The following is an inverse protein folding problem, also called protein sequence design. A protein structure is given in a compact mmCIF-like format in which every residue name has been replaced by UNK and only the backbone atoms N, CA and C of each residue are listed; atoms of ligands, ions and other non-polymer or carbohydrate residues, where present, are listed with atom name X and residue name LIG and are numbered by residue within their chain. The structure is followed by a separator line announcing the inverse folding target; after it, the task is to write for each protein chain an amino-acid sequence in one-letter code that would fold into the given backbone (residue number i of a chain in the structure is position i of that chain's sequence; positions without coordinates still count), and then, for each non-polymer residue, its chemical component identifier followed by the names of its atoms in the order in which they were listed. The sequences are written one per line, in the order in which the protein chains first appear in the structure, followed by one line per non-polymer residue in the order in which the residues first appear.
data_IF_552763524957
#
_entry.id   IF_552763524957
#
_cell.length_a   1.000
_cell.length_b   1.000
_cell.length_c   1.000
_cell.angle_alpha   90.00
_cell.angle_beta   90.00
_cell.angle_gamma   90.00
#
_symmetry.space_group_name_H-M   'P 1'
#
loop_
_entity.id
_entity.type
_entity.pdbx_description
1 polymer ?
#
# COMPACT_ATOMS: atom_id res chain seq x y z
N UNK A 1 0.57 13.42 -5.78
CA UNK A 1 0.50 13.10 -4.28
C UNK A 1 -0.47 14.60 -3.09
N UNK A 2 -0.43 15.58 -3.48
CA UNK A 2 -1.01 16.73 -2.87
C UNK A 2 -2.50 16.54 -2.96
N UNK A 3 -2.87 16.53 -4.43
CA UNK A 3 -4.10 16.54 -5.23
C UNK A 3 -4.51 14.86 -4.66
N UNK A 4 -4.03 13.79 -5.08
CA UNK A 4 -4.13 12.03 -4.54
C UNK A 4 -4.54 12.54 -2.77
N UNK A 5 -3.96 13.08 -1.63
CA UNK A 5 -4.25 13.48 -0.28
C UNK A 5 -5.75 13.91 -0.51
N UNK A 6 -5.73 14.89 -1.16
CA UNK A 6 -7.15 15.60 -1.03
C UNK A 6 -8.31 14.89 -1.32
N UNK A 7 -7.85 13.42 -2.41
CA UNK A 7 -8.95 12.49 -2.67
C UNK A 7 -9.32 11.69 -2.02
N UNK A 8 -8.40 11.31 -0.58
CA UNK A 8 -8.30 10.41 0.49
C UNK A 8 -9.58 10.99 1.69
N UNK A 9 -9.73 12.75 1.45
CA UNK A 9 -10.11 13.53 2.77
C UNK A 9 -11.80 13.28 2.36
N UNK A 10 -12.17 13.21 0.85
CA UNK A 10 -13.63 13.79 0.29
C UNK A 10 -14.01 12.83 -0.71
N UNK A 11 -13.98 12.68 -1.82
CA UNK A 11 -14.77 12.15 -2.59
C UNK A 11 -14.46 10.56 -3.18
N UNK A 12 -12.89 9.68 -2.80
CA UNK A 12 -12.72 8.58 -3.05
C UNK A 12 -12.84 7.90 -1.55
N UNK A 13 -12.48 8.26 -0.78
CA UNK A 13 -12.99 7.51 0.43
C UNK A 13 -13.19 6.47 0.75
N UNK A 14 -14.08 6.09 0.18
CA UNK A 14 -14.87 4.70 -0.32
C UNK A 14 -13.87 3.51 -0.92
N UNK A 15 -13.31 4.22 -1.94
CA UNK A 15 -12.51 3.17 -2.51
C UNK A 15 -11.55 2.73 -2.53
N UNK A 16 -10.72 3.96 -1.20
CA UNK A 16 -9.36 3.64 -0.21
C UNK A 16 -9.82 2.85 0.66
N UNK A 17 -11.23 2.54 1.81
CA UNK A 17 -11.59 1.81 2.55
C UNK A 17 -11.92 0.16 2.05
N UNK A 18 -12.02 0.48 0.43
CA UNK A 18 -12.23 -1.09 -0.13
C UNK A 18 -10.74 -2.18 -0.09
N UNK A 19 -9.74 -0.99 -0.20
CA UNK A 19 -8.47 -1.42 -0.29
C UNK A 19 -7.72 -1.96 1.59
N UNK A 20 -8.46 -1.28 2.55
CA UNK A 20 -8.33 -1.81 3.56
C UNK A 20 -8.28 -3.16 4.10
N UNK A 21 -7.52 -3.93 4.18
CA UNK A 21 -8.01 -5.12 4.70
C UNK A 21 -8.82 -5.85 6.57
N UNK A 22 -9.73 -6.23 5.87
CA UNK A 22 -10.67 -6.31 7.39
C UNK A 22 -9.60 -6.50 8.57
N UNK A 23 -8.80 -7.75 8.56
CA UNK A 23 -7.95 -8.29 9.41
C UNK A 23 -7.22 -7.27 10.40
N UNK A 24 -7.03 -5.94 10.01
CA UNK A 24 -6.28 -4.64 10.86
C UNK A 24 -7.24 -4.44 11.76
N UNK A 25 -6.49 -4.53 13.27
CA UNK A 25 -6.96 -4.06 14.24
C UNK A 25 -7.29 -3.05 14.43
N UNK A 26 -7.72 -2.06 13.50
CA UNK A 26 -8.12 -0.05 13.12
C UNK A 26 -9.04 -0.35 12.33
N UNK A 27 -9.76 1.13 13.35
CA UNK A 27 -10.40 1.60 12.26
C UNK A 27 -10.43 1.70 10.40
N UNK A 28 -10.92 1.24 9.46
CA UNK A 28 -10.96 1.32 7.73
C UNK A 28 -10.29 3.10 7.46
N UNK A 29 -11.51 3.66 8.35
CA UNK A 29 -11.39 5.18 7.66
C UNK A 29 -9.62 6.01 8.74
N UNK A 30 -10.01 5.53 10.34
CA UNK A 30 -8.39 6.00 10.76
C UNK A 30 -7.24 5.63 9.82
N UNK A 31 -7.38 4.29 9.15
CA UNK A 31 -6.19 4.01 8.38
C UNK A 31 -6.22 4.91 6.89
N UNK A 32 -7.14 5.32 6.42
CA UNK A 32 -7.46 5.92 5.07
C UNK A 32 -6.84 7.29 5.25
N UNK A 33 -7.08 7.70 6.48
CA UNK A 33 -6.82 9.26 6.69
C UNK A 33 -5.45 9.35 7.29
N UNK A 34 -4.60 8.35 8.24
CA UNK A 34 -3.43 8.41 8.31
C UNK A 34 -2.42 8.03 7.15
N UNK A 35 -2.37 7.17 6.46
CA UNK A 35 -2.33 6.95 5.10
C UNK A 35 -2.23 7.90 4.42
N UNK A 36 -3.32 8.61 3.97
CA UNK A 36 -3.83 10.21 3.17
C UNK A 36 -2.55 11.29 3.83
N UNK A 37 -2.51 11.43 5.36
CA UNK A 37 -1.58 12.69 5.77
C UNK A 37 -0.31 12.33 5.87
N UNK A 38 0.46 11.03 5.34
CA UNK A 38 1.64 10.49 5.39
C UNK A 38 2.02 11.04 3.58
N UNK A 39 1.14 10.78 3.04
CA UNK A 39 1.14 11.16 1.45
C UNK A 39 1.42 12.27 1.31
N UNK A 40 0.73 13.34 1.78
CA UNK A 40 0.49 14.64 1.82
C UNK A 40 1.93 15.15 2.36
N UNK A 41 2.31 14.66 3.26
CA UNK A 41 3.60 14.96 4.20
C UNK A 41 5.05 15.03 3.67
N UNK A 42 4.96 13.45 3.09
CA UNK A 42 6.01 13.09 1.67
C UNK A 42 5.94 13.84 0.63
N UNK A 43 4.84 14.18 0.04
CA UNK A 43 4.24 14.74 -1.38
C UNK A 43 4.90 16.71 -1.21
N UNK A 44 4.63 17.17 0.20
CA UNK A 44 4.80 17.95 0.66
C UNK A 44 6.57 18.72 0.92
N UNK A 45 7.12 17.53 1.43
CA UNK A 45 8.62 16.81 1.65
C UNK A 45 9.42 17.64 0.09
N UNK A 46 8.88 16.62 -0.53
CA UNK A 46 9.35 16.70 -1.99
C UNK A 46 9.75 17.88 -2.74
N UNK A 47 8.44 19.00 -2.22
CA UNK A 47 8.45 20.48 -2.78
C UNK A 47 9.48 21.04 -1.89
N UNK A 48 9.46 21.16 -0.84
CA UNK A 48 10.49 21.70 0.40
C UNK A 48 11.77 21.21 0.53
N UNK A 49 11.93 20.19 0.46
CA UNK A 49 13.19 19.40 1.13
C UNK A 49 13.80 18.60 -0.42
N UNK A 50 14.37 20.11 -1.31
CA UNK A 50 14.83 19.99 -2.41
C UNK A 50 16.57 18.84 -2.27
N UNK A 51 17.35 18.68 -1.14
CA UNK A 51 18.51 18.81 -1.15
C UNK A 51 18.54 16.96 -0.77
N UNK A 52 17.39 16.42 -0.31
CA UNK A 52 17.17 14.79 -0.17
C UNK A 52 15.50 14.55 -1.07
N UNK A 53 14.87 15.33 -1.83
CA UNK A 53 14.39 14.70 -3.21
C UNK A 53 14.71 13.00 -3.16
N UNK A 54 15.35 12.37 -3.94
CA UNK A 54 15.87 11.34 -4.08
C UNK A 54 15.46 10.22 -2.85
N UNK A 55 15.90 10.68 -1.87
CA UNK A 55 15.61 9.63 -0.13
C UNK A 55 13.86 10.15 0.19
N UNK A 56 13.17 11.26 -0.14
CA UNK A 56 11.91 11.54 0.15
C UNK A 56 11.18 10.69 -1.02
N UNK A 57 12.02 10.68 -2.20
CA UNK A 57 10.79 10.29 -3.43
C UNK A 57 10.98 8.63 -3.20
N UNK A 58 12.13 7.86 -2.92
CA UNK A 58 12.36 6.70 -2.41
C UNK A 58 11.24 6.57 -1.31
N UNK A 59 11.33 6.81 -0.29
CA UNK A 59 9.95 6.76 1.00
C UNK A 59 8.81 7.07 0.42
N UNK A 60 8.29 7.76 -0.56
CA UNK A 60 6.75 8.04 -0.99
C UNK A 60 7.14 6.63 -1.64
N UNK A 61 7.65 6.47 -2.83
CA UNK A 61 7.50 5.08 -3.76
C UNK A 61 7.41 3.45 -3.30
N UNK A 62 8.34 3.61 -2.04
CA UNK A 62 7.97 2.28 -1.42
C UNK A 62 6.60 2.33 -0.40
N UNK A 63 6.23 3.48 -0.05
CA UNK A 63 4.78 3.53 0.45
C UNK A 63 3.64 3.11 -0.19
N UNK A 64 3.61 3.80 -1.68
CA UNK A 64 2.77 3.50 -2.18
C UNK A 64 2.44 1.73 -2.77
N UNK A 65 3.82 1.68 -2.92
CA UNK A 65 3.88 0.36 -3.34
C UNK A 65 3.03 -1.05 -2.82
N UNK A 66 3.78 -0.90 -1.45
CA UNK A 66 3.33 -1.43 -0.18
C UNK A 66 1.55 -2.29 -0.48
N UNK A 67 0.60 -1.29 -0.78
CA UNK A 67 -0.68 -1.72 -0.81
C UNK A 67 -0.96 -2.19 -2.20
N UNK A 68 -0.54 -2.12 -3.00
CA UNK A 68 -1.02 -2.86 -4.54
C UNK A 68 -0.11 -4.06 -4.76
N UNK A 69 1.25 -4.26 -4.68
CA UNK A 69 1.82 -5.61 -4.50
C UNK A 69 1.78 -6.37 -4.29
N UNK A 70 1.21 -6.99 -2.68
CA UNK A 70 0.55 -7.92 -2.69
C UNK A 70 -0.08 -8.73 -3.50
N UNK A 71 -1.65 -7.44 -3.69
CA UNK A 71 -2.14 -8.72 -5.08
C UNK A 71 -1.72 -8.74 -5.84
N UNK A 72 -1.00 -7.87 -6.70
CA UNK A 72 -0.09 -8.03 -8.12
C UNK A 72 0.32 -9.29 -7.88
N UNK A 73 1.25 -9.28 -6.76
CA UNK A 73 2.10 -10.48 -6.95
C UNK A 73 1.25 -12.02 -6.59
N UNK A 74 0.12 -11.86 -5.90
CA UNK A 74 -0.60 -13.47 -5.64
C UNK A 74 -1.35 -13.18 -7.30
N UNK A 75 -1.48 -12.28 -8.25
CA UNK A 75 -2.11 -13.08 -9.68
C UNK A 75 -1.38 -13.18 -10.18
N UNK A 76 -0.08 -12.67 -10.10
CA UNK A 76 1.06 -13.33 -10.67
C UNK A 76 1.55 -14.34 -10.85
N UNK A 77 1.82 -15.21 -9.61
CA UNK A 77 1.58 -16.32 -9.25
C UNK A 77 0.60 -17.03 -9.40
N UNK A 78 -0.71 -16.92 -9.55
CA UNK A 78 -1.73 -17.78 -9.44
C UNK A 78 -1.62 -18.69 -10.49
N UNK A 79 -1.22 -18.56 -11.66
CA UNK A 79 -0.94 -19.58 -13.46
C UNK A 79 0.46 -20.18 -12.85
N UNK A 80 1.26 -19.95 -11.87
CA UNK A 80 2.71 -21.00 -11.27
C UNK A 80 2.10 -21.84 -10.77
N UNK A 81 1.11 -21.97 -10.37
CA UNK A 81 1.00 -22.88 -9.09
C UNK A 81 1.30 -22.93 -7.94
N UNK A 82 2.65 -22.25 -7.91
CA UNK A 82 3.19 -21.95 -6.46
C UNK A 82 2.47 -21.75 -5.36
N UNK A 83 0.87 -21.53 -5.07
CA UNK A 83 0.23 -21.50 -3.90
C UNK A 83 0.13 -23.30 -3.46
N UNK A 84 0.23 -24.03 -5.02
CA UNK A 84 -0.60 -25.48 -4.24
C UNK A 84 1.21 -26.06 -4.44
N UNK A 85 2.52 -25.87 -4.26
CA UNK A 85 3.51 -26.42 -4.46
C UNK A 85 3.89 -26.33 -3.03
N UNK A 86 4.02 -25.10 -2.39
CA UNK A 86 3.95 -24.59 -0.62
C UNK A 86 3.17 -25.46 0.48
N UNK A 87 1.68 -25.41 -0.62
CA UNK A 87 0.99 -26.86 0.38
C UNK A 87 1.24 -28.17 0.47
N UNK A 88 1.92 -28.75 -0.80
CA UNK A 88 2.22 -29.90 -1.09
C UNK A 88 3.78 -30.49 -0.39
N UNK A 89 4.81 -29.44 -0.16
CA UNK A 89 5.83 -29.47 0.73
C UNK A 89 5.21 -29.70 1.68
N UNK A 90 4.50 -29.11 2.52
CA UNK A 90 4.75 -29.31 4.33
C UNK A 90 4.05 -30.88 4.76
N UNK A 91 3.40 -30.89 3.31
CA UNK A 91 2.41 -32.49 3.36
C UNK A 91 3.35 -34.19 3.32
N UNK A 92 4.58 -33.97 2.89
CA UNK A 92 5.84 -34.50 2.38
C UNK A 92 6.97 -34.97 3.24
N UNK A 93 7.22 -33.49 4.33
CA UNK A 93 7.70 -33.81 5.60
C UNK A 93 7.49 -34.49 7.04
N UNK A 94 6.02 -35.00 6.83
CA UNK A 94 5.30 -35.45 7.71
C UNK A 94 4.80 -36.84 7.46
#
# INVERSE_FOLDING_TARGET
MVMAAIGHFTFQREEFQAQVPGWLPFSKDFVVIASGAIEAGLGLALIFWQRRRAEVGLALAVFLCSFFQPVLILWALWPTGAPHRLIRSSNQNQ
#
